data_IF_670471763795
#
_entry.id   IF_670471763795
#
_cell.length_a   1.000
_cell.length_b   1.000
_cell.length_c   1.000
_cell.angle_alpha   90.00
_cell.angle_beta   90.00
_cell.angle_gamma   90.00
#
_symmetry.space_group_name_H-M   'P 1'
#
loop_
_entity.id
_entity.type
_entity.pdbx_description
1 polymer ?
#
# COMPACT_ATOMS: atom_id res chain seq x y z
N UNK A 1 -10.91 21.12 -9.12
CA UNK A 1 -11.71 20.26 -8.08
C UNK A 1 -11.73 20.55 -7.17
N UNK A 2 -13.18 20.90 -6.38
CA UNK A 2 -12.84 21.60 -4.90
C UNK A 2 -13.39 20.18 -4.34
N UNK A 3 -12.72 19.98 -3.66
CA UNK A 3 -13.12 18.57 -2.27
C UNK A 3 -14.08 19.12 -1.85
N UNK A 4 -15.46 18.88 -2.16
CA UNK A 4 -16.61 19.28 -1.35
C UNK A 4 -17.05 18.02 -0.15
N UNK A 5 -17.55 18.46 0.82
CA UNK A 5 -17.99 17.50 1.97
C UNK A 5 -18.39 16.35 1.41
N UNK A 6 -19.72 16.42 0.39
CA UNK A 6 -20.31 15.44 -0.37
C UNK A 6 -19.40 14.46 -1.13
N UNK A 7 -18.44 14.86 -1.18
CA UNK A 7 -17.26 14.02 -2.24
C UNK A 7 -16.20 13.22 -0.91
N UNK A 8 -15.84 13.75 -0.23
CA UNK A 8 -15.16 13.10 0.94
C UNK A 8 -15.91 12.05 1.80
N UNK A 9 -17.54 12.02 2.04
CA UNK A 9 -18.22 11.32 2.54
C UNK A 9 -18.97 10.05 1.12
N UNK A 10 -18.35 10.06 -0.13
CA UNK A 10 -18.51 9.11 -1.12
C UNK A 10 -17.21 8.47 -1.10
N UNK A 11 -15.78 8.54 -0.48
CA UNK A 11 -14.79 7.76 -0.61
C UNK A 11 -15.22 6.95 0.22
N UNK A 12 -14.45 5.72 -0.41
CA UNK A 12 -14.92 4.07 0.04
C UNK A 12 -13.68 3.29 -0.52
N UNK A 13 -13.42 2.38 0.70
CA UNK A 13 -12.20 1.52 0.18
C UNK A 13 -12.14 0.66 -1.08
N UNK A 14 -11.40 1.50 -1.36
CA UNK A 14 -11.09 0.60 -3.38
C UNK A 14 -10.57 -0.35 -3.50
N UNK A 15 -9.49 -0.97 -2.26
CA UNK A 15 -9.28 -2.18 -1.99
C UNK A 15 -8.72 -2.46 -0.58
N UNK A 16 -8.82 -3.30 -0.12
CA UNK A 16 -7.93 -3.86 0.84
C UNK A 16 -7.02 -5.30 0.86
N UNK A 17 -5.60 -5.09 0.90
CA UNK A 17 -5.11 -6.42 1.10
C UNK A 17 -4.36 -6.84 2.15
N UNK A 18 -4.72 -7.90 2.57
CA UNK A 18 -4.76 -8.97 3.57
C UNK A 18 -3.04 -9.67 3.76
N UNK A 19 -2.60 -9.23 2.72
CA UNK A 19 -0.94 -10.03 2.61
C UNK A 19 0.17 -10.01 4.17
N UNK A 20 0.18 -9.29 4.47
CA UNK A 20 1.03 -8.72 5.89
C UNK A 20 0.38 -9.44 6.90
N UNK A 21 1.47 -10.32 7.28
CA UNK A 21 0.77 -11.30 9.00
C UNK A 21 1.30 -10.25 9.70
N UNK A 22 2.43 -9.70 9.75
CA UNK A 22 2.24 -8.49 11.07
C UNK A 22 1.84 -7.60 10.96
N UNK A 23 2.52 -6.57 11.57
CA UNK A 23 2.12 -4.86 11.84
C UNK A 23 2.80 -4.29 10.57
N UNK A 24 2.09 -3.74 9.91
CA UNK A 24 2.50 -2.78 8.67
C UNK A 24 3.52 -1.38 9.48
N UNK A 25 4.73 -1.39 9.54
CA UNK A 25 5.53 -0.08 10.07
C UNK A 25 5.41 0.70 9.42
N UNK A 26 5.51 1.01 7.63
CA UNK A 26 5.55 1.90 7.27
C UNK A 26 4.99 1.61 5.67
N UNK A 27 4.59 2.94 5.78
CA UNK A 27 4.01 2.98 3.95
C UNK A 27 4.62 4.06 3.43
N UNK A 28 4.88 3.99 2.04
CA UNK A 28 5.39 4.83 1.00
C UNK A 28 4.86 4.57 -0.21
N UNK A 29 4.42 5.83 -0.75
CA UNK A 29 4.10 6.01 -2.09
C UNK A 29 5.27 6.58 -3.23
N UNK A 30 4.90 6.29 -4.10
CA UNK A 30 5.62 6.51 -5.15
C UNK A 30 5.14 7.89 -5.48
N UNK A 31 6.45 8.93 -5.90
CA UNK A 31 5.76 10.22 -6.91
C UNK A 31 4.35 10.17 -7.76
N UNK A 32 5.02 9.40 -8.34
CA UNK A 32 3.93 8.65 -9.88
C UNK A 32 2.69 8.19 -9.56
N UNK A 33 2.08 8.16 -8.07
CA UNK A 33 1.19 6.94 -7.70
C UNK A 33 1.08 5.49 -8.26
N UNK A 34 1.99 5.57 -8.84
CA UNK A 34 1.86 3.93 -9.33
C UNK A 34 2.26 2.52 -8.89
N UNK A 35 3.12 2.92 -7.79
CA UNK A 35 4.11 2.54 -6.45
C UNK A 35 3.35 2.55 -5.63
N UNK A 36 2.82 1.65 -4.54
CA UNK A 36 3.04 1.58 -3.17
C UNK A 36 3.74 0.77 -2.56
N UNK A 37 4.44 0.56 -1.38
CA UNK A 37 5.54 0.15 -0.54
C UNK A 37 5.08 0.19 0.94
N UNK A 38 4.75 -1.34 1.45
CA UNK A 38 4.81 -1.24 2.82
C UNK A 38 6.04 -1.92 3.54
N UNK A 39 6.32 -1.80 4.66
CA UNK A 39 7.23 -2.73 5.61
C UNK A 39 6.95 -3.29 6.50
N UNK A 40 6.49 -4.49 6.80
CA UNK A 40 6.48 -5.12 7.82
C UNK A 40 7.34 -5.46 9.05
N UNK A 41 7.19 -5.89 10.44
CA UNK A 41 8.26 -6.18 11.21
C UNK A 41 8.66 -7.30 10.57
N UNK A 42 7.90 -8.10 9.96
CA UNK A 42 7.91 -9.90 9.63
C UNK A 42 9.38 -10.23 8.38
N UNK A 43 10.05 -8.98 8.75
CA UNK A 43 11.21 -8.29 7.82
C UNK A 43 10.73 -8.48 6.12
N UNK A 44 9.23 -8.33 6.02
CA UNK A 44 8.54 -8.42 4.36
C UNK A 44 8.54 -6.81 4.09
N UNK A 45 9.09 -6.94 2.92
CA UNK A 45 9.09 -5.32 2.25
C UNK A 45 7.72 -5.93 1.03
N UNK A 46 6.28 -5.49 1.02
CA UNK A 46 5.51 -5.48 0.04
C UNK A 46 5.82 -4.62 -1.16
N UNK A 47 6.04 -5.07 -2.04
CA UNK A 47 5.63 -3.67 -3.11
C UNK A 47 3.94 -4.19 -3.87
N UNK A 48 3.16 -2.99 -3.86
CA UNK A 48 1.83 -2.92 -4.86
C UNK A 48 1.45 -2.10 -5.81
N UNK A 49 1.56 -2.72 -6.59
CA UNK A 49 0.91 -1.56 -8.15
C UNK A 49 -0.35 -1.05 -7.38
N UNK A 50 -0.25 0.01 -7.34
CA UNK A 50 -1.92 0.72 -7.24
C UNK A 50 -2.83 0.97 -8.77
N UNK A 51 -2.19 0.81 -9.48
CA UNK A 51 -2.55 0.71 -10.84
C UNK A 51 -3.44 -0.23 -11.01
N UNK A 52 -3.14 -1.31 -10.99
CA UNK A 52 -3.45 -2.90 -11.29
C UNK A 52 -4.17 -3.30 -9.83
N UNK A 53 -3.81 -2.93 -9.01
CA UNK A 53 -4.27 -3.22 -7.42
C UNK A 53 -3.32 -4.35 -7.14
N UNK A 54 -2.68 -5.26 -7.82
CA UNK A 54 -1.77 -6.04 -7.47
C UNK A 54 -0.73 -6.10 -6.62
N UNK A 55 -0.48 -6.87 -5.41
CA UNK A 55 0.56 -7.21 -5.12
C UNK A 55 1.92 -7.60 -5.74
N UNK A 56 2.69 -6.59 -6.45
CA UNK A 56 3.36 -7.26 -7.64
C UNK A 56 4.63 -8.25 -6.88
N UNK A 57 5.42 -7.43 -5.67
CA UNK A 57 6.62 -8.66 -5.10
C UNK A 57 6.31 -8.84 -3.49
N UNK A 58 6.59 -9.63 -3.10
CA UNK A 58 6.93 -9.53 -1.42
C UNK A 58 8.41 -10.03 -1.36
N UNK A 59 9.20 -8.86 -0.95
CA UNK A 59 10.78 -8.71 -0.76
C UNK A 59 10.88 -9.28 0.58
N UNK A 60 12.28 -10.12 1.00
CA UNK A 60 12.49 -10.55 2.16
C UNK A 60 13.53 -9.77 2.00
N UNK A 61 14.18 -9.21 3.03
CA UNK A 61 14.76 -8.56 4.08
C UNK A 61 15.55 -8.98 4.81
N UNK A 62 16.52 -10.05 4.38
CA UNK A 62 16.88 -11.16 4.64
C UNK A 62 18.52 -10.38 5.01
N UNK A 63 18.85 -9.80 6.06
CA UNK A 63 20.29 -8.58 5.85
C UNK A 63 21.44 -9.59 6.09
N UNK A 64 22.23 -9.58 5.25
CA UNK A 64 23.18 -10.82 5.06
C UNK A 64 24.21 -10.04 6.10
#
# INVERSE_FOLDING_TARGET
MKLVDNVIRSMRVGKVFRENSDGVNNLHFSSDGSWLISSADDDQIVIYDCEKGVTRRNLNSKKY
#
